data_IF_787118702791
#
_entry.id   IF_787118702791
#
_cell.length_a   1.000
_cell.length_b   1.000
_cell.length_c   1.000
_cell.angle_alpha   90.00
_cell.angle_beta   90.00
_cell.angle_gamma   90.00
#
_symmetry.space_group_name_H-M   'P 1'
#
loop_
_entity.id
_entity.type
_entity.pdbx_description
1 polymer ?
#
# COMPACT_ATOMS: atom_id res chain seq x y z
N UNK A 1 -6.10 -9.80 1.73
CA UNK A 1 -5.97 -11.21 2.55
C UNK A 1 -5.16 -10.91 4.00
N UNK A 2 -4.02 -10.01 3.47
CA UNK A 2 -2.97 -9.90 4.75
C UNK A 2 -3.74 -8.73 5.75
N UNK A 3 -4.37 -7.53 5.34
CA UNK A 3 -5.07 -6.49 6.03
C UNK A 3 -5.90 -7.57 7.18
N UNK A 4 -6.75 -8.18 6.72
CA UNK A 4 -7.37 -8.98 7.52
C UNK A 4 -7.24 -9.87 8.45
N UNK A 5 -5.78 -10.53 8.14
CA UNK A 5 -5.12 -11.33 9.37
C UNK A 5 -4.44 -10.44 10.57
N UNK A 6 -4.05 -9.41 10.14
CA UNK A 6 -3.27 -8.16 10.90
C UNK A 6 -4.23 -7.64 12.09
N UNK A 7 -5.81 -7.06 11.20
CA UNK A 7 -6.75 -6.63 12.20
C UNK A 7 -6.99 -7.66 13.15
N UNK A 8 -7.17 -9.19 12.54
CA UNK A 8 -7.55 -10.19 14.03
C UNK A 8 -6.41 -9.92 14.93
N UNK A 9 -5.76 -9.99 14.73
CA UNK A 9 -4.23 -10.28 15.28
C UNK A 9 -4.03 -8.85 16.45
N UNK A 10 -4.62 -8.07 16.56
CA UNK A 10 -4.43 -6.24 17.15
C UNK A 10 -5.42 -5.75 16.77
N UNK A 11 -6.71 -6.00 17.81
CA UNK A 11 -8.09 -6.07 17.83
C UNK A 11 -8.32 -4.32 17.93
N UNK A 12 -7.27 -3.84 18.68
CA UNK A 12 -7.10 -2.62 18.89
C UNK A 12 -7.04 -1.27 17.63
N UNK A 13 -6.85 -2.04 16.42
CA UNK A 13 -6.18 -0.94 15.63
C UNK A 13 -7.33 -0.69 14.78
N UNK A 14 -7.44 0.35 14.14
CA UNK A 14 -8.29 0.96 13.00
C UNK A 14 -7.76 1.19 11.71
N UNK A 15 -8.01 0.58 10.89
CA UNK A 15 -7.63 0.84 9.50
C UNK A 15 -8.68 1.56 8.74
N UNK A 16 -8.53 2.82 8.18
CA UNK A 16 -9.10 3.23 6.90
C UNK A 16 -8.52 2.76 5.85
N UNK A 17 -8.97 2.71 4.45
CA UNK A 17 -8.36 2.18 3.21
C UNK A 17 -9.26 2.56 1.94
N UNK A 18 -8.16 3.49 1.94
CA UNK A 18 -8.58 4.50 0.46
C UNK A 18 -7.91 3.28 -0.95
N UNK A 19 -9.09 2.90 -2.10
CA UNK A 19 -8.40 2.16 -3.04
C UNK A 19 -7.84 3.29 -4.15
N UNK A 20 -7.30 3.68 -4.88
CA UNK A 20 -6.74 4.76 -6.28
C UNK A 20 -5.69 4.40 -6.39
N UNK A 21 -5.22 4.21 -8.07
CA UNK A 21 -3.96 4.65 -9.05
C UNK A 21 -3.55 5.95 -9.05
N UNK A 22 -4.17 6.96 -7.82
CA UNK A 22 -2.79 7.98 -8.49
C UNK A 22 -2.49 8.08 -7.06
N UNK A 23 -1.20 8.94 -7.65
CA UNK A 23 -0.03 9.09 -6.46
C UNK A 23 -0.55 10.09 -5.34
N UNK A 24 -1.21 9.59 -4.29
CA UNK A 24 -1.34 10.11 -2.76
C UNK A 24 -0.09 10.85 -2.44
N UNK A 25 -0.38 12.05 -2.18
CA UNK A 25 0.39 12.55 -1.38
C UNK A 25 0.10 12.18 0.38
N UNK A 26 1.26 11.69 1.09
CA UNK A 26 0.97 10.80 2.29
C UNK A 26 0.83 11.42 3.65
N UNK A 27 1.70 12.76 3.40
CA UNK A 27 1.96 13.93 4.47
C UNK A 27 0.54 14.85 4.48
N UNK A 28 0.11 15.14 3.58
CA UNK A 28 -0.55 16.43 3.15
C UNK A 28 -2.52 15.68 3.55
N UNK A 29 -2.36 14.55 3.22
CA UNK A 29 -3.82 13.87 2.67
C UNK A 29 -3.87 12.74 4.36
N UNK A 30 -2.77 12.59 4.97
CA UNK A 30 -2.55 12.39 6.51
C UNK A 30 -2.48 10.48 6.13
N UNK A 31 -2.14 9.91 5.40
CA UNK A 31 -2.17 8.31 5.40
C UNK A 31 -0.75 8.16 5.91
N UNK A 32 -0.80 7.30 7.18
CA UNK A 32 0.42 6.26 7.59
C UNK A 32 1.14 5.85 6.58
N UNK A 33 0.40 5.08 5.96
CA UNK A 33 1.20 4.35 5.06
C UNK A 33 0.38 4.24 3.41
N UNK A 34 1.03 4.05 2.23
CA UNK A 34 0.75 3.79 1.16
C UNK A 34 1.52 1.93 0.28
N UNK A 35 0.96 1.54 -0.04
CA UNK A 35 1.43 0.44 -1.01
C UNK A 35 1.21 0.57 -2.42
N UNK A 36 2.58 0.92 -3.22
CA UNK A 36 2.61 1.04 -4.61
C UNK A 36 3.50 0.62 -5.47
N UNK A 37 3.04 0.04 -6.43
CA UNK A 37 3.19 -0.46 -7.40
C UNK A 37 4.02 0.27 -8.51
N UNK A 38 5.76 -0.06 -8.74
CA UNK A 38 6.29 0.43 -9.83
C UNK A 38 7.89 1.75 -9.12
N UNK A 39 7.91 2.46 -9.87
CA UNK A 39 9.53 2.96 -9.32
C UNK A 39 8.95 4.51 -8.56
N UNK A 40 9.55 4.55 -7.04
CA UNK A 40 9.28 5.59 -6.39
C UNK A 40 10.20 6.65 -6.33
N UNK A 41 9.69 7.72 -6.52
CA UNK A 41 10.34 9.12 -6.56
C UNK A 41 11.09 9.80 -5.14
N UNK A 42 11.88 10.09 -5.17
CA UNK A 42 12.67 10.50 -4.26
C UNK A 42 12.28 12.12 -3.76
N UNK A 43 11.34 10.84 -2.65
CA UNK A 43 10.28 12.07 -1.74
C UNK A 43 10.90 12.04 -0.21
N UNK A 44 12.03 11.70 0.25
CA UNK A 44 12.04 12.02 1.48
C UNK A 44 11.82 11.09 2.48
N UNK A 45 10.61 10.11 1.77
CA UNK A 45 10.46 8.82 2.67
C UNK A 45 11.07 7.51 3.15
N UNK A 46 11.00 6.57 3.80
CA UNK A 46 11.08 5.61 4.35
C UNK A 46 10.50 4.59 2.80
N UNK A 47 11.36 3.79 2.19
CA UNK A 47 10.09 3.01 1.44
C UNK A 47 11.26 1.63 1.89
N UNK A 48 9.95 0.45 1.45
CA UNK A 48 9.96 -0.72 2.31
C UNK A 48 9.70 -1.88 1.20
N UNK A 49 11.10 -2.60 0.41
CA UNK A 49 10.21 -3.39 -1.04
C UNK A 49 9.52 -4.88 -0.76
N UNK A 50 8.44 -5.08 -0.71
CA UNK A 50 7.50 -5.87 -0.70
C UNK A 50 7.82 -7.28 -1.74
N UNK A 51 6.96 -8.58 -1.81
CA UNK A 51 7.63 -9.24 -2.71
C UNK A 51 7.21 -8.80 -4.01
N UNK A 52 8.49 -9.52 -5.01
CA UNK A 52 8.08 -8.96 -6.30
C UNK A 52 6.49 -9.27 -7.03
N UNK A 53 6.33 -8.55 -7.64
CA UNK A 53 4.44 -8.93 -8.38
C UNK A 53 5.10 -9.33 -9.87
N UNK A 54 4.86 -10.23 -10.81
CA UNK A 54 4.83 -10.35 -11.71
C UNK A 54 3.57 -10.33 -12.77
N UNK A 55 3.55 -9.12 -13.66
CA UNK A 55 2.73 -9.57 -14.67
C UNK A 55 2.31 -10.36 -15.87
N UNK A 56 1.52 -10.39 -15.83
CA UNK A 56 0.97 -11.79 -16.51
C UNK A 56 -0.40 -11.66 -18.00
N UNK A 57 0.30 -12.34 -18.96
CA UNK A 57 -0.83 -11.63 -20.13
C UNK A 57 -1.84 -12.95 -20.71
N UNK A 58 -3.04 -12.89 -19.96
CA UNK A 58 -3.74 -13.96 -20.46
C UNK A 58 -5.46 -13.39 -21.46
N UNK A 59 -5.80 -14.60 -21.73
CA UNK A 59 -7.68 -14.18 -22.02
C UNK A 59 -8.07 -15.49 -21.98
N UNK A 60 -9.37 -15.79 -21.94
CA UNK A 60 -10.47 -16.72 -21.78
C UNK A 60 -10.81 -17.45 -23.11
#
# INVERSE_FOLDING_TARGET
>A
PALTEFLRLYPEVQAELVLNDRIADLIEEGFDAAIRIGKLDDSGLVARPLAPYRMLICAA
#
